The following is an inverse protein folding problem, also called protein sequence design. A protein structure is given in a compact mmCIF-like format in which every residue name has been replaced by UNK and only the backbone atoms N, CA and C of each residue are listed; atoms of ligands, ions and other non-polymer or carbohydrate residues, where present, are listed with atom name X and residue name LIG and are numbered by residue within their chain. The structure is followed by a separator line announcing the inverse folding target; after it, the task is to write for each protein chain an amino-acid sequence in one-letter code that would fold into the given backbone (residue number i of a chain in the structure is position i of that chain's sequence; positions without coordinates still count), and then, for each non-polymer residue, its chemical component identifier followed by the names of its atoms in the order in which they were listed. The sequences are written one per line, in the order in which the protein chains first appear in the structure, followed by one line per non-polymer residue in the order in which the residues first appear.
data_IF_791164123925
#
_entry.id   IF_791164123925
#
_cell.length_a   1.000
_cell.length_b   1.000
_cell.length_c   1.000
_cell.angle_alpha   90.00
_cell.angle_beta   90.00
_cell.angle_gamma   90.00
#
_symmetry.space_group_name_H-M   'P 1'
#
loop_
_entity.id
_entity.type
_entity.pdbx_description
1 polymer ?
#
# COMPACT_ATOMS: atom_id res chain seq x y z
N UNK A 1 -7.97 4.60 -31.46
CA UNK A 1 -8.35 4.97 -30.15
C UNK A 1 -8.55 3.76 -29.02
N UNK A 2 -7.52 3.24 -28.78
CA UNK A 2 -7.33 2.61 -27.92
C UNK A 2 -7.08 3.98 -26.53
N UNK A 3 -7.53 3.69 -25.91
CA UNK A 3 -7.57 4.76 -24.35
C UNK A 3 -6.22 3.72 -23.69
N UNK A 4 -5.25 4.86 -23.71
CA UNK A 4 -4.42 4.45 -22.61
C UNK A 4 -4.52 4.62 -21.21
N UNK A 5 -4.96 3.51 -20.79
CA UNK A 5 -5.82 3.50 -19.36
C UNK A 5 -4.60 4.14 -18.45
N UNK A 6 -4.48 5.55 -18.28
CA UNK A 6 -3.63 6.23 -17.43
C UNK A 6 -4.09 5.69 -16.16
N UNK A 7 -2.58 4.36 -15.76
CA UNK A 7 -2.91 4.00 -14.15
C UNK A 7 -2.77 5.54 -13.34
N UNK A 8 -3.80 5.69 -12.75
CA UNK A 8 -3.88 7.11 -11.82
C UNK A 8 -2.69 7.50 -10.91
N UNK A 9 -2.05 8.67 -11.49
CA UNK A 9 -0.92 8.95 -10.56
C UNK A 9 -1.62 9.08 -9.22
N UNK A 10 -1.04 8.20 -7.97
CA UNK A 10 -1.28 9.05 -6.95
C UNK A 10 -1.09 10.19 -5.97
N UNK A 11 -0.16 11.05 -7.23
CA UNK A 11 -0.04 12.34 -6.55
C UNK A 11 -1.13 13.33 -7.26
N UNK A 12 -2.25 12.68 -7.45
CA UNK A 12 -3.12 13.76 -7.86
C UNK A 12 -4.49 13.41 -7.91
N UNK A 13 -4.07 11.91 -7.35
CA UNK A 13 -5.88 11.13 -7.07
C UNK A 13 -5.48 10.93 -5.86
N UNK A 14 -6.23 11.67 -4.38
CA UNK A 14 -6.31 11.06 -3.39
C UNK A 14 -7.24 9.70 -3.51
N UNK A 15 -8.18 9.27 -4.03
CA UNK A 15 -9.04 8.00 -3.85
C UNK A 15 -7.64 7.02 -4.37
N UNK A 16 -7.41 7.23 -5.57
CA UNK A 16 -5.84 6.21 -5.94
C UNK A 16 -5.06 6.15 -4.64
N UNK A 17 -4.85 7.13 -4.40
CA UNK A 17 -3.71 6.95 -3.16
C UNK A 17 -4.38 6.48 -1.77
N UNK A 18 -5.76 6.86 -1.38
CA UNK A 18 -6.52 6.08 -0.20
C UNK A 18 -6.56 4.60 -0.80
N UNK A 19 -7.03 4.58 -1.68
CA UNK A 19 -7.77 2.69 -2.00
C UNK A 19 -5.64 1.80 -2.17
N UNK A 20 -5.04 2.83 -2.56
CA UNK A 20 -3.43 1.97 -1.84
C UNK A 20 -3.05 1.59 -0.77
N UNK A 21 -3.64 3.21 0.03
CA UNK A 21 -3.14 2.52 1.14
C UNK A 21 -4.07 1.51 2.17
N UNK A 22 -5.44 1.87 1.77
CA UNK A 22 -6.61 0.84 2.39
C UNK A 22 -5.78 -1.15 1.75
N UNK A 23 -5.34 -0.77 0.51
CA UNK A 23 -4.52 -2.62 0.20
C UNK A 23 -3.11 -2.26 1.46
N UNK A 24 -2.35 -1.61 1.79
CA UNK A 24 -1.16 -1.05 2.10
C UNK A 24 -1.95 -2.29 3.30
N UNK A 25 -2.78 -1.48 4.54
CA UNK A 25 -3.58 -1.66 5.38
C UNK A 25 -3.90 -3.52 5.91
N UNK A 26 -4.24 -3.80 4.91
CA UNK A 26 -4.58 -5.30 4.71
C UNK A 26 -3.72 -6.20 4.71
N UNK A 27 -2.53 -5.58 4.08
CA UNK A 27 -1.27 -6.20 3.93
C UNK A 27 -0.82 -6.33 5.61
N UNK A 28 -0.76 -5.22 6.18
CA UNK A 28 -0.40 -5.04 7.87
C UNK A 28 -0.69 -6.32 8.66
N UNK A 29 -2.34 -6.17 8.34
CA UNK A 29 -3.07 -7.38 8.62
C UNK A 29 -2.90 -8.82 8.61
N UNK A 30 -2.29 -8.54 7.50
CA UNK A 30 -1.92 -10.38 6.82
C UNK A 30 -0.39 -10.31 7.12
N UNK A 31 0.42 -9.91 7.99
CA UNK A 31 1.61 -9.84 8.61
C UNK A 31 1.72 -10.47 10.07
N UNK A 32 0.60 -9.61 10.21
CA UNK A 32 0.55 -9.09 12.12
C UNK A 32 -0.54 -10.29 12.58
N UNK A 33 -1.05 -11.08 11.44
CA UNK A 33 -2.27 -11.64 12.37
C UNK A 33 -1.81 -12.96 13.07
N UNK A 34 -2.24 -13.06 13.88
CA UNK A 34 -2.03 -14.54 14.83
C UNK A 34 -3.02 -15.59 14.65
N UNK A 35 -4.01 -15.27 13.47
CA UNK A 35 -5.17 -15.98 13.49
C UNK A 35 -6.14 -16.66 14.63
N UNK A 36 -5.90 -15.44 15.49
CA UNK A 36 -7.21 -16.03 16.67
C UNK A 36 -8.65 -15.97 16.23
N UNK A 37 -8.98 -15.25 15.53
CA UNK A 37 -10.08 -14.93 14.83
C UNK A 37 -10.19 -16.17 13.48
N UNK A 38 -10.80 -16.80 12.93
CA UNK A 38 -10.99 -17.99 12.42
C UNK A 38 -11.76 -17.22 11.12
N UNK A 39 -12.82 -16.10 11.04
CA UNK A 39 -13.16 -15.90 9.68
C UNK A 39 -12.32 -14.49 9.52
N UNK A 40 -11.38 -14.54 9.90
CA UNK A 40 -10.43 -13.15 9.61
C UNK A 40 -8.79 -13.87 9.05
N UNK A 41 -8.68 -15.14 9.60
CA UNK A 41 -7.43 -15.85 9.53
C UNK A 41 -6.98 -15.74 8.18
N UNK A 42 -5.59 -16.00 8.01
CA UNK A 42 -4.10 -14.97 6.97
C UNK A 42 -5.08 -15.78 5.51
N UNK A 43 -5.38 -17.10 5.68
CA UNK A 43 -6.12 -17.76 4.40
C UNK A 43 -7.40 -17.39 3.77
N UNK A 44 -8.35 -16.99 5.10
CA UNK A 44 -9.42 -16.03 4.62
C UNK A 44 -9.25 -14.42 4.21
N UNK A 45 -8.06 -14.25 4.55
CA UNK A 45 -7.67 -12.90 4.40
C UNK A 45 -6.99 -12.63 3.28
N UNK A 46 -6.41 -13.48 2.17
CA UNK A 46 -5.76 -13.94 1.13
C UNK A 46 -6.68 -14.04 0.11
N UNK A 47 -7.68 -15.11 0.66
CA UNK A 47 -8.79 -15.58 -0.18
C UNK A 47 -9.18 -13.90 -0.54
N UNK A 48 -9.96 -13.46 0.23
CA UNK A 48 -10.60 -12.12 0.16
C UNK A 48 -9.68 -10.81 -0.44
N UNK A 49 -8.92 -11.20 -0.55
CA UNK A 49 -7.23 -9.88 -1.23
C UNK A 49 -7.84 -10.21 -2.91
N UNK A 50 -7.59 -11.81 -3.20
CA UNK A 50 -7.38 -11.98 -4.80
C UNK A 50 -8.51 -11.68 -4.85
N UNK A 51 -10.06 -12.19 -4.25
CA UNK A 51 -11.66 -12.11 -4.99
C UNK A 51 -11.92 -10.70 -5.32
N UNK A 52 -11.62 -9.82 -4.51
CA UNK A 52 -12.08 -8.01 -4.38
C UNK A 52 -11.21 -7.41 -5.34
N UNK A 53 -9.84 -7.47 -5.06
CA UNK A 53 -8.58 -6.59 -5.84
C UNK A 53 -8.25 -7.37 -6.91
N UNK A 54 -7.65 -9.10 -6.69
CA UNK A 54 -6.59 -9.36 -7.45
C UNK A 54 -5.53 -9.90 -6.71
N UNK A 55 -4.59 -10.64 -6.58
CA UNK A 55 -3.16 -10.80 -6.31
C UNK A 55 -2.01 -9.68 -7.13
N UNK A 56 -2.24 -9.58 -8.32
CA UNK A 56 -1.55 -8.50 -9.14
C UNK A 56 -1.52 -6.96 -9.07
N UNK A 57 -3.26 -6.84 -8.95
CA UNK A 57 -3.68 -5.24 -8.42
C UNK A 57 -2.90 -5.22 -6.92
N UNK A 58 -3.56 -5.82 -6.44
CA UNK A 58 -2.67 -5.81 -4.74
C UNK A 58 -1.64 -5.19 -5.08
N UNK A 59 -0.40 -5.85 -5.37
CA UNK A 59 0.78 -5.62 -5.42
C UNK A 59 1.16 -4.82 -6.24
N UNK A 60 0.86 -4.30 -7.48
CA UNK A 60 0.70 -2.68 -8.05
C UNK A 60 0.55 -1.68 -7.44
N UNK A 61 -0.63 -1.82 -6.41
CA UNK A 61 -1.31 -0.81 -5.40
C UNK A 61 -0.19 -0.64 -4.51
N UNK A 62 0.64 -1.61 -4.07
CA UNK A 62 1.63 -1.22 -3.12
C UNK A 62 2.72 -0.73 -3.69
N UNK A 63 3.26 -0.87 -4.82
CA UNK A 63 4.34 -0.44 -5.96
C UNK A 63 3.91 0.51 -6.26
N UNK A 64 2.87 1.60 -6.44
CA UNK A 64 2.39 2.77 -6.66
C UNK A 64 2.71 4.05 -5.37
N UNK A 65 2.31 3.45 -4.15
CA UNK A 65 2.65 4.16 -3.06
C UNK A 65 4.46 5.01 -2.77
N UNK A 66 5.25 3.47 -3.42
CA UNK A 66 6.82 3.66 -3.25
C UNK A 66 7.50 4.38 -4.54
N UNK A 67 6.43 4.39 -5.08
CA UNK A 67 6.95 4.91 -6.78
C UNK A 67 6.63 6.23 -6.80
N UNK A 68 5.71 6.67 -5.87
CA UNK A 68 5.28 7.96 -5.62
C UNK A 68 6.73 9.08 -5.23
N UNK A 69 6.81 10.23 -6.07
CA UNK A 69 7.28 11.77 -5.60
C UNK A 69 7.26 11.83 -4.08
N UNK A 70 6.14 12.17 -4.04
CA UNK A 70 5.58 12.82 -2.02
C UNK A 70 6.30 10.86 -1.31
N UNK A 71 5.72 10.16 -1.63
CA UNK A 71 6.80 9.20 -1.01
C UNK A 71 8.38 9.19 -0.76
N UNK A 72 8.77 9.24 -2.33
CA UNK A 72 10.40 9.36 -2.60
C UNK A 72 10.96 10.70 -1.49
N UNK A 73 10.37 12.11 -1.51
CA UNK A 73 10.79 12.85 -1.28
C UNK A 73 10.80 13.06 0.25
N UNK A 74 9.52 11.91 1.65
CA UNK A 74 9.13 11.86 2.34
C UNK A 74 10.43 11.20 3.24
N UNK A 75 10.98 9.75 2.11
CA UNK A 75 11.79 8.93 2.73
C UNK A 75 13.52 9.55 2.69
N UNK A 76 14.17 10.40 1.93
CA UNK A 76 15.13 11.35 2.08
C UNK A 76 15.18 12.29 3.59
N UNK A 77 14.03 12.65 4.05
CA UNK A 77 13.74 13.77 4.81
C UNK A 77 13.85 13.72 6.01
N UNK A 78 14.15 13.29 7.44
CA UNK A 78 14.17 13.07 8.44
C UNK A 78 13.15 14.32 9.46
N UNK A 79 13.60 15.85 8.82
CA UNK A 79 13.77 17.00 9.80
C UNK A 79 12.02 17.44 9.16
N UNK A 80 11.61 16.96 8.54
CA UNK A 80 10.70 18.33 7.61
C UNK A 80 9.22 18.02 8.46
N UNK A 81 8.92 19.06 9.11
CA UNK A 81 7.55 19.79 9.74
C UNK A 81 7.25 20.88 8.72
N UNK A 82 6.70 20.74 7.25
CA UNK A 82 6.27 21.21 6.21
C UNK A 82 4.10 20.99 6.49
N UNK A 83 3.70 21.93 6.07
CA UNK A 83 2.03 21.53 6.25
C UNK A 83 1.11 21.21 4.61
N UNK A 84 2.57 20.43 3.98
CA UNK A 84 1.50 20.24 2.78
C UNK A 84 2.36 18.36 2.11
N UNK A 85 2.84 17.89 3.46
CA UNK A 85 3.57 16.78 2.90
C UNK A 85 2.16 15.15 3.53
N UNK A 86 2.36 14.58 2.05
CA UNK A 86 1.66 13.33 2.20
C UNK A 86 1.84 12.74 2.92
N UNK A 87 3.05 12.24 3.04
CA UNK A 87 3.97 11.45 4.02
C UNK A 87 4.79 11.85 5.27
N UNK A 88 5.65 11.39 6.01
CA UNK A 88 5.98 11.72 6.94
C UNK A 88 7.03 10.50 7.14
N UNK A 89 8.27 10.87 7.16
CA UNK A 89 9.67 10.12 7.57
C UNK A 89 9.35 8.58 7.93
N UNK A 90 9.08 8.12 9.34
CA UNK A 90 8.67 7.22 9.75
C UNK A 90 7.94 6.35 8.95
N UNK A 91 6.73 6.60 8.64
CA UNK A 91 5.52 5.66 8.11
C UNK A 91 6.40 5.35 6.37
N UNK A 92 7.43 6.35 5.55
CA UNK A 92 7.99 5.48 4.74
C UNK A 92 9.40 4.32 5.13
N UNK A 93 9.64 4.24 6.45
CA UNK A 93 10.31 3.29 7.07
C UNK A 93 9.44 2.47 7.08
N UNK A 94 8.25 2.27 7.99
CA UNK A 94 7.83 1.66 7.98
C UNK A 94 6.70 0.19 7.01
N UNK A 95 6.57 1.39 6.00
CA UNK A 95 5.93 1.12 5.02
C UNK A 95 7.08 0.06 4.10
N UNK A 96 8.25 1.12 3.54
CA UNK A 96 9.56 -0.64 3.51
C UNK A 96 9.50 -1.61 3.37
N UNK A 97 9.68 -1.68 5.13
CA UNK A 97 9.97 -2.92 5.95
C UNK A 97 8.81 -4.18 5.57
N UNK A 98 7.36 -3.08 5.42
CA UNK A 98 6.35 -4.48 5.94
C UNK A 98 5.96 -4.40 3.84
N UNK A 99 6.03 -3.64 3.16
CA UNK A 99 5.95 -4.06 2.01
C UNK A 99 6.81 -5.30 1.57
N UNK A 100 8.14 -5.29 1.55
CA UNK A 100 8.33 -6.45 1.50
C UNK A 100 8.04 -7.71 2.33
N UNK A 101 7.63 -7.72 3.44
CA UNK A 101 7.02 -8.72 4.04
C UNK A 101 5.48 -9.08 3.13
N UNK A 102 4.59 -8.36 3.17
CA UNK A 102 3.37 -8.42 2.65
C UNK A 102 3.41 -9.09 1.18
N UNK A 103 4.47 -8.62 0.40
CA UNK A 103 4.68 -9.44 -0.96
C UNK A 103 4.61 -10.73 -1.23
N UNK A 104 5.97 -11.23 -0.26
CA UNK A 104 5.94 -12.79 0.02
C UNK A 104 5.24 -13.65 0.53
N UNK A 105 3.95 -12.93 1.10
CA UNK A 105 3.04 -13.40 1.83
C UNK A 105 1.66 -13.63 0.76
N UNK A 106 1.32 -12.45 0.55
CA UNK A 106 0.24 -12.34 -1.00
C UNK A 106 0.67 -13.02 -2.24
#
# INVERSE_FOLDING_TARGET
FISQIRNPSIENDPEALMSSLHAFVLGVCLISNNNTIEEYSNERLKQLINKEIGADVFKEKLDMIQQSTSFINASKNRSLTFNDMTFDYAFTRLYYYSCGLIKKLS
#
